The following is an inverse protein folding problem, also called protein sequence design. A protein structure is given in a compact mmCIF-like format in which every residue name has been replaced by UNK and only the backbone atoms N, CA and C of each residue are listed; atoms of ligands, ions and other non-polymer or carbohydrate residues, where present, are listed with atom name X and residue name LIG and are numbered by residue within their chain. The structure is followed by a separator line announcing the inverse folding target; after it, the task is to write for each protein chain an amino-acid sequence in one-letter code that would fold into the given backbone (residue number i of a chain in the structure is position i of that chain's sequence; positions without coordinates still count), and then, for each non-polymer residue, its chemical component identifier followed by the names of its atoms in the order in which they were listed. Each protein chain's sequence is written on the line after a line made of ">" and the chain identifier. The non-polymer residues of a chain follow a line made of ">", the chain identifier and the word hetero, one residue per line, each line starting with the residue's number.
data_IF_768337931270
#
_entry.id   IF_768337931270
#
_cell.length_a   1.000
_cell.length_b   1.000
_cell.length_c   1.000
_cell.angle_alpha   90.00
_cell.angle_beta   90.00
_cell.angle_gamma   90.00
#
_symmetry.space_group_name_H-M   'P 1'
#
loop_
_entity.id
_entity.type
_entity.pdbx_description
1 polymer ?
#
# COMPACT_ATOMS: atom_id res chain seq x y z
N UNK A 1 17.66 -34.10 -33.69
CA UNK A 1 16.77 -32.67 -32.84
C UNK A 1 17.64 -31.39 -32.63
N UNK A 2 17.80 -30.10 -33.01
CA UNK A 2 18.96 -29.04 -32.19
C UNK A 2 18.08 -28.79 -30.04
N UNK A 3 18.67 -30.13 -29.40
CA UNK A 3 17.33 -29.92 -27.91
C UNK A 3 18.43 -29.06 -27.33
N UNK A 4 19.70 -28.62 -27.62
CA UNK A 4 20.77 -27.93 -26.94
C UNK A 4 20.09 -26.45 -27.24
N UNK A 5 19.31 -25.90 -28.64
CA UNK A 5 18.30 -24.47 -28.59
C UNK A 5 17.51 -24.27 -27.70
N UNK A 6 16.37 -25.30 -27.46
CA UNK A 6 15.20 -25.01 -26.55
C UNK A 6 15.57 -25.13 -25.00
N UNK A 7 16.88 -26.18 -24.78
CA UNK A 7 17.06 -25.59 -23.38
C UNK A 7 18.02 -24.47 -23.01
N UNK A 8 18.52 -23.75 -24.21
CA UNK A 8 19.14 -22.70 -23.89
C UNK A 8 18.08 -21.39 -23.68
N UNK A 9 16.98 -21.38 -24.59
CA UNK A 9 15.90 -20.76 -24.83
C UNK A 9 14.95 -20.59 -23.05
N UNK A 10 15.19 -22.29 -22.41
CA UNK A 10 14.49 -21.73 -21.29
C UNK A 10 15.10 -21.52 -20.10
N UNK A 11 16.59 -21.57 -20.40
CA UNK A 11 17.62 -20.80 -19.35
C UNK A 11 17.56 -19.52 -19.04
N UNK A 12 17.33 -18.80 -19.91
CA UNK A 12 16.69 -17.50 -19.74
C UNK A 12 15.27 -16.99 -18.97
N UNK A 13 14.23 -18.17 -18.63
CA UNK A 13 13.62 -17.53 -17.97
C UNK A 13 13.49 -18.39 -16.88
N UNK A 14 13.77 -19.90 -16.50
CA UNK A 14 13.61 -20.72 -15.60
C UNK A 14 15.47 -21.02 -14.99
N UNK A 15 15.42 -21.48 -13.86
CA UNK A 15 16.66 -21.69 -13.01
C UNK A 15 16.91 -23.08 -13.22
N UNK A 16 16.16 -24.15 -12.82
CA UNK A 16 16.33 -25.72 -13.79
C UNK A 16 15.70 -25.60 -14.90
N UNK A 17 16.15 -26.62 -15.77
CA UNK A 17 15.70 -26.92 -16.99
C UNK A 17 16.44 -28.67 -16.76
N UNK A 18 15.44 -29.57 -16.82
CA UNK A 18 15.49 -31.16 -16.88
C UNK A 18 15.61 -31.66 -18.30
N UNK A 19 16.32 -32.23 -18.56
CA UNK A 19 16.08 -33.15 -19.73
C UNK A 19 16.07 -34.75 -18.64
N UNK A 20 14.81 -35.26 -19.43
CA UNK A 20 14.52 -36.44 -18.87
C UNK A 20 15.45 -37.33 -19.04
N UNK A 21 15.90 -38.47 -18.41
CA UNK A 21 16.57 -39.03 -18.32
C UNK A 21 18.16 -39.25 -18.95
N UNK A 22 19.09 -37.80 -18.60
CA UNK A 22 19.83 -37.04 -18.93
C UNK A 22 20.60 -36.61 -17.64
N UNK A 23 19.60 -35.88 -16.95
CA UNK A 23 20.18 -34.45 -16.05
C UNK A 23 19.33 -33.12 -15.85
N UNK A 24 19.91 -32.17 -15.14
CA UNK A 24 18.98 -31.07 -15.11
C UNK A 24 20.81 -29.82 -15.48
N UNK A 25 20.05 -28.86 -16.19
CA UNK A 25 20.74 -27.57 -15.97
C UNK A 25 20.42 -26.95 -15.01
N UNK A 26 21.39 -26.50 -14.34
CA UNK A 26 20.69 -25.31 -13.11
C UNK A 26 21.37 -24.02 -12.96
N UNK A 27 20.80 -23.33 -12.59
CA UNK A 27 21.59 -21.88 -12.83
C UNK A 27 21.28 -20.99 -11.32
N UNK A 28 22.77 -20.41 -11.44
CA UNK A 28 22.78 -19.72 -9.97
C UNK A 28 23.13 -18.33 -10.15
N UNK A 29 22.26 -16.74 -9.58
CA UNK A 29 22.68 -15.85 -9.97
C UNK A 29 23.91 -15.58 -9.18
N UNK A 30 24.83 -14.82 -9.72
CA UNK A 30 25.69 -14.07 -8.57
C UNK A 30 25.65 -12.38 -8.99
N UNK A 31 25.99 -12.17 -8.29
CA UNK A 31 26.12 -10.62 -7.85
C UNK A 31 27.11 -10.06 -8.67
N UNK A 32 27.17 -9.18 -9.10
CA UNK A 32 27.89 -8.18 -9.74
C UNK A 32 29.46 -8.03 -9.26
N UNK A 33 30.53 -8.51 -9.28
CA UNK A 33 31.81 -8.56 -8.60
C UNK A 33 32.99 -7.67 -8.89
N UNK A 34 33.89 -7.24 -8.23
CA UNK A 34 34.83 -6.79 -8.93
C UNK A 34 36.23 -7.75 -8.29
N UNK A 35 37.06 -7.79 -9.66
CA UNK A 35 37.89 -8.54 -9.25
C UNK A 35 39.52 -7.23 -9.11
N UNK A 36 39.67 -7.55 -7.66
CA UNK A 36 40.84 -6.57 -7.36
C UNK A 36 41.76 -6.58 -7.83
N UNK A 37 43.01 -7.36 -8.63
CA UNK A 37 44.16 -7.23 -9.31
C UNK A 37 43.81 -6.82 -10.56
N UNK A 38 42.72 -6.98 -11.08
CA UNK A 38 43.03 -6.50 -12.63
C UNK A 38 41.95 -5.10 -12.31
N UNK A 39 41.34 -4.71 -10.99
CA UNK A 39 40.70 -3.62 -10.90
C UNK A 39 39.12 -3.60 -11.82
N UNK A 40 38.84 -4.91 -12.30
CA UNK A 40 37.62 -5.33 -13.61
C UNK A 40 36.78 -5.49 -12.69
N UNK A 41 35.20 -4.83 -13.14
CA UNK A 41 33.89 -4.60 -12.33
C UNK A 41 33.82 -5.73 -13.52
N UNK A 42 32.91 -6.45 -12.80
CA UNK A 42 31.72 -7.29 -13.45
C UNK A 42 30.67 -7.72 -13.42
N UNK A 43 29.48 -7.37 -14.35
CA UNK A 43 28.46 -7.36 -13.98
C UNK A 43 27.65 -8.90 -13.43
N UNK A 44 26.30 -8.65 -12.90
CA UNK A 44 25.89 -9.65 -12.25
C UNK A 44 25.40 -10.90 -13.37
N UNK A 45 25.70 -11.97 -13.36
CA UNK A 45 26.00 -13.33 -14.24
C UNK A 45 25.07 -13.97 -13.91
N UNK A 46 24.41 -15.01 -14.69
CA UNK A 46 24.20 -16.68 -14.32
C UNK A 46 24.48 -17.38 -14.66
N UNK A 47 25.56 -18.30 -13.73
CA UNK A 47 26.33 -18.91 -13.91
C UNK A 47 25.66 -20.49 -14.06
N UNK A 48 25.67 -21.29 -15.24
CA UNK A 48 25.28 -22.71 -15.30
C UNK A 48 25.91 -23.50 -14.81
N UNK A 49 25.28 -24.96 -14.07
CA UNK A 49 26.11 -26.00 -13.83
C UNK A 49 25.15 -26.98 -14.45
N UNK A 50 25.25 -28.41 -13.75
CA UNK A 50 24.70 -29.76 -14.36
C UNK A 50 24.68 -30.42 -13.52
N UNK A 51 23.45 -31.15 -12.70
CA UNK A 51 23.30 -31.72 -12.26
C UNK A 51 23.02 -33.59 -12.88
N UNK A 52 24.20 -34.67 -12.89
CA UNK A 52 23.83 -35.88 -13.86
C UNK A 52 22.42 -36.73 -12.54
N UNK A 53 22.03 -36.35 -11.38
CA UNK A 53 21.01 -37.15 -10.70
C UNK A 53 19.71 -36.57 -10.88
N UNK A 54 19.65 -35.55 -11.10
CA UNK A 54 18.03 -35.05 -11.42
C UNK A 54 17.31 -35.75 -12.86
N UNK A 55 17.46 -36.74 -13.13
CA UNK A 55 16.43 -37.44 -13.87
C UNK A 55 15.28 -37.33 -14.37
N UNK A 56 14.33 -37.26 -13.48
CA UNK A 56 13.11 -36.76 -13.20
C UNK A 56 12.34 -35.84 -14.47
N UNK A 57 11.40 -36.57 -15.71
CA UNK A 57 10.65 -35.47 -15.83
C UNK A 57 9.54 -34.57 -15.51
N UNK A 58 9.95 -33.51 -15.39
CA UNK A 58 9.65 -32.04 -14.84
C UNK A 58 8.09 -32.01 -15.77
N UNK A 59 8.42 -32.10 -16.63
CA UNK A 59 7.51 -31.39 -18.48
C UNK A 59 7.86 -30.47 -18.93
N UNK A 60 8.20 -29.80 -18.00
CA UNK A 60 9.20 -28.28 -18.59
C UNK A 60 9.69 -28.25 -20.29
N UNK A 61 10.74 -29.34 -20.52
CA UNK A 61 11.25 -29.37 -21.63
C UNK A 61 10.35 -29.82 -23.06
N UNK A 62 9.92 -30.97 -22.31
CA UNK A 62 8.87 -31.69 -23.19
C UNK A 62 7.99 -30.83 -23.58
N UNK A 63 7.13 -30.20 -22.61
CA UNK A 63 6.04 -29.11 -23.46
C UNK A 63 6.53 -27.79 -24.06
N UNK A 64 7.56 -27.32 -23.54
CA UNK A 64 8.39 -26.25 -24.81
C UNK A 64 8.65 -26.17 -26.07
N UNK A 65 8.88 -28.09 -26.36
CA UNK A 65 9.55 -28.39 -27.65
C UNK A 65 8.07 -28.88 -28.38
N UNK A 66 6.75 -29.81 -27.37
CA UNK A 66 5.40 -29.77 -28.21
C UNK A 66 4.95 -28.19 -28.65
N UNK A 67 5.30 -27.55 -27.94
CA UNK A 67 4.31 -25.79 -28.41
C UNK A 67 5.38 -25.64 -29.26
N UNK A 68 6.22 -25.66 -29.22
CA UNK A 68 7.30 -24.89 -30.26
C UNK A 68 7.11 -25.82 -31.80
N UNK A 69 7.24 -26.82 -31.77
CA UNK A 69 7.22 -27.80 -33.01
C UNK A 69 5.88 -27.83 -33.23
N UNK A 70 4.86 -27.83 -32.90
CA UNK A 70 3.41 -27.95 -32.43
C UNK A 70 2.76 -29.52 -32.60
N UNK A 71 3.59 -30.14 -32.29
CA UNK A 71 3.84 -31.82 -32.16
C UNK A 71 2.66 -32.28 -30.77
N UNK A 72 2.29 -33.35 -30.75
CA UNK A 72 1.95 -33.88 -29.25
C UNK A 72 3.22 -34.13 -28.19
N UNK A 73 2.66 -34.17 -27.13
CA UNK A 73 3.71 -34.08 -25.80
C UNK A 73 4.31 -35.52 -25.59
N UNK A 74 3.42 -36.74 -25.92
CA UNK A 74 4.19 -37.92 -26.04
C UNK A 74 5.35 -38.38 -27.00
N UNK A 75 5.09 -37.50 -28.35
CA UNK A 75 5.94 -37.48 -29.26
C UNK A 75 7.30 -36.99 -29.15
N UNK A 76 6.96 -35.36 -28.25
CA UNK A 76 8.09 -34.88 -27.85
C UNK A 76 9.35 -35.68 -27.18
N UNK A 77 8.52 -36.53 -25.78
CA UNK A 77 9.49 -37.00 -25.18
C UNK A 77 9.86 -38.17 -25.73
N UNK A 78 9.11 -38.85 -27.06
CA UNK A 78 10.08 -39.90 -27.50
C UNK A 78 11.38 -38.93 -28.21
N UNK A 79 11.42 -37.94 -28.81
CA UNK A 79 12.29 -37.17 -29.70
C UNK A 79 13.33 -36.92 -28.41
N UNK A 80 12.80 -36.93 -26.99
CA UNK A 80 14.32 -36.36 -26.07
C UNK A 80 15.07 -37.62 -25.88
N UNK A 81 14.04 -38.46 -25.62
CA UNK A 81 14.66 -39.99 -25.36
C UNK A 81 15.72 -40.33 -25.93
N UNK A 82 15.36 -40.29 -27.96
CA UNK A 82 16.22 -40.60 -28.45
C UNK A 82 17.35 -39.62 -28.84
N UNK A 83 17.62 -38.37 -28.60
CA UNK A 83 18.61 -37.43 -28.78
C UNK A 83 19.07 -37.66 -27.39
N UNK A 84 19.07 -37.87 -26.39
CA UNK A 84 19.73 -38.14 -24.68
C UNK A 84 20.60 -39.39 -25.35
N UNK A 85 20.08 -40.42 -26.20
CA UNK A 85 20.88 -41.67 -26.66
C UNK A 85 21.82 -41.01 -27.38
N UNK A 86 21.50 -40.63 -28.16
CA UNK A 86 22.42 -39.97 -29.23
C UNK A 86 23.37 -39.04 -28.77
N UNK A 87 23.63 -38.06 -27.67
CA UNK A 87 24.61 -37.36 -26.89
C UNK A 87 25.26 -38.84 -25.76
N UNK A 88 24.39 -40.04 -25.45
CA UNK A 88 25.13 -40.38 -24.57
C UNK A 88 26.22 -41.23 -25.46
N UNK A 89 26.01 -42.03 -26.71
CA UNK A 89 26.57 -42.45 -27.43
C UNK A 89 27.65 -41.86 -27.96
N UNK A 90 27.60 -40.48 -28.27
CA UNK A 90 28.73 -39.47 -28.65
C UNK A 90 29.92 -39.36 -27.32
N UNK A 91 29.56 -39.16 -26.22
CA UNK A 91 29.71 -38.88 -25.00
C UNK A 91 30.94 -40.40 -24.66
N UNK A 92 30.65 -41.35 -25.17
CA UNK A 92 30.86 -42.98 -25.04
C UNK A 92 32.32 -42.72 -25.72
N UNK A 93 31.88 -42.25 -27.40
CA UNK A 93 33.11 -42.38 -28.54
C UNK A 93 34.39 -41.56 -28.54
N UNK A 94 33.43 -40.30 -27.89
CA UNK A 94 34.72 -38.86 -28.46
C UNK A 94 34.69 -38.38 -27.62
N UNK A 95 34.72 -39.08 -26.06
CA UNK A 95 34.60 -38.92 -24.53
C UNK A 95 34.41 -37.44 -24.05
N UNK A 96 33.63 -36.75 -25.43
CA UNK A 96 32.85 -35.37 -24.96
C UNK A 96 31.67 -34.79 -26.20
N UNK A 97 31.15 -34.03 -25.55
CA UNK A 97 30.11 -33.27 -26.66
C UNK A 97 29.83 -32.12 -25.99
N UNK A 98 29.51 -31.03 -27.50
CA UNK A 98 29.87 -29.46 -26.94
C UNK A 98 28.31 -29.26 -27.66
N UNK A 99 27.88 -28.42 -26.22
CA UNK A 99 26.06 -28.10 -26.76
C UNK A 99 26.22 -26.76 -26.85
N UNK A 100 26.10 -26.65 -28.07
CA UNK A 100 26.04 -25.06 -28.13
C UNK A 100 24.96 -23.91 -27.32
N UNK A 101 25.70 -22.97 -26.88
CA UNK A 101 25.29 -22.11 -26.38
C UNK A 101 25.36 -22.35 -24.67
N UNK A 102 25.39 -23.91 -24.41
CA UNK A 102 25.09 -24.70 -22.79
C UNK A 102 26.85 -24.85 -22.31
N UNK A 103 27.56 -25.68 -23.08
CA UNK A 103 29.15 -26.05 -22.49
C UNK A 103 29.32 -27.30 -23.12
N UNK A 104 30.17 -27.81 -22.17
CA UNK A 104 30.85 -28.86 -22.88
C UNK A 104 30.36 -30.37 -21.79
N UNK A 105 30.12 -31.15 -21.90
CA UNK A 105 30.23 -32.52 -21.54
C UNK A 105 31.02 -33.42 -21.43
N UNK A 106 31.99 -33.57 -20.77
CA UNK A 106 33.40 -34.94 -20.96
C UNK A 106 33.61 -36.18 -19.95
N UNK A 107 34.03 -36.85 -20.05
CA UNK A 107 34.32 -37.85 -19.37
C UNK A 107 36.24 -37.39 -18.70
N UNK A 108 36.00 -37.42 -17.19
CA UNK A 108 37.54 -37.26 -16.86
C UNK A 108 37.97 -38.44 -16.88
N UNK A 109 39.37 -38.79 -16.52
CA UNK A 109 39.99 -39.71 -16.56
C UNK A 109 39.73 -41.42 -15.44
N UNK A 110 38.33 -40.85 -14.78
CA UNK A 110 38.13 -42.02 -14.11
C UNK A 110 36.51 -42.02 -14.82
N UNK A 111 36.31 -41.77 -15.99
CA UNK A 111 35.48 -42.29 -16.27
C UNK A 111 33.73 -41.56 -15.37
N UNK A 112 34.02 -40.40 -14.99
CA UNK A 112 32.98 -39.77 -14.09
C UNK A 112 32.28 -39.09 -15.20
N UNK A 113 31.23 -38.25 -15.46
CA UNK A 113 30.73 -37.26 -16.52
C UNK A 113 31.07 -35.80 -15.69
N UNK A 114 31.65 -34.76 -16.17
CA UNK A 114 31.95 -33.55 -16.06
C UNK A 114 31.44 -32.20 -16.86
N UNK A 115 30.79 -31.36 -16.51
CA UNK A 115 30.34 -29.98 -17.28
C UNK A 115 31.44 -29.13 -17.26
N UNK A 116 31.48 -28.37 -18.28
CA UNK A 116 32.06 -26.87 -17.92
C UNK A 116 31.05 -26.15 -18.96
N UNK A 117 30.32 -24.79 -18.23
CA UNK A 117 29.74 -24.29 -18.75
C UNK A 117 30.31 -23.49 -19.92
N UNK A 118 29.97 -22.58 -20.57
CA UNK A 118 30.42 -22.03 -21.66
C UNK A 118 30.38 -20.19 -20.94
N UNK A 119 31.27 -19.47 -20.96
CA UNK A 119 31.55 -18.50 -20.32
C UNK A 119 31.12 -16.91 -21.09
N UNK A 120 31.21 -17.25 -22.40
CA UNK A 120 30.49 -16.36 -23.22
C UNK A 120 29.06 -15.53 -23.35
N UNK A 121 28.76 -16.72 -23.13
CA UNK A 121 26.83 -16.02 -23.03
C UNK A 121 26.37 -15.61 -21.31
N UNK A 122 25.39 -15.07 -21.18
CA UNK A 122 25.02 -14.41 -19.90
C UNK A 122 23.56 -15.01 -20.35
N UNK A 123 23.26 -15.90 -19.61
CA UNK A 123 21.65 -16.11 -19.22
C UNK A 123 20.78 -14.68 -18.57
N UNK A 124 21.17 -13.99 -17.71
CA UNK A 124 20.96 -12.78 -16.74
C UNK A 124 20.02 -12.13 -17.92
N UNK A 125 18.82 -12.00 -18.09
CA UNK A 125 17.74 -10.72 -18.77
C UNK A 125 18.21 -9.54 -18.28
N UNK A 126 18.88 -9.39 -17.04
CA UNK A 126 18.41 -8.24 -16.59
C UNK A 126 20.19 -7.95 -16.44
N UNK A 127 20.68 -8.34 -16.70
CA UNK A 127 22.27 -7.60 -17.11
C UNK A 127 22.75 -7.79 -18.67
N UNK A 128 21.75 -8.07 -19.35
CA UNK A 128 21.57 -7.80 -20.95
C UNK A 128 22.43 -6.05 -21.52
N UNK A 129 23.21 -6.44 -22.08
CA UNK A 129 24.05 -5.13 -23.18
C UNK A 129 25.15 -4.97 -21.46
N UNK A 130 25.15 -5.26 -20.39
CA UNK A 130 26.21 -4.88 -19.54
C UNK A 130 27.46 -5.37 -20.28
N UNK A 131 28.03 -5.03 -20.29
CA UNK A 131 30.04 -5.43 -20.19
C UNK A 131 31.16 -5.27 -18.95
N UNK A 132 31.78 -6.41 -18.59
CA UNK A 132 33.04 -5.79 -17.58
C UNK A 132 33.86 -4.67 -18.02
N UNK A 133 33.79 -3.32 -17.37
CA UNK A 133 35.10 -2.50 -17.16
C UNK A 133 35.82 -2.10 -16.66
N UNK A 134 37.36 -1.95 -17.06
CA UNK A 134 38.50 -1.52 -15.61
C UNK A 134 37.99 -0.28 -15.28
N UNK A 135 38.08 0.19 -13.77
CA UNK A 135 38.03 1.34 -13.26
C UNK A 135 40.04 1.33 -12.93
N UNK A 136 39.84 3.29 -13.38
CA UNK A 136 41.43 3.81 -12.62
C UNK A 136 41.24 3.44 -11.01
N UNK A 137 42.11 2.72 -10.10
CA UNK A 137 42.65 3.14 -9.30
C UNK A 137 41.97 4.61 -8.15
N UNK A 138 40.87 4.99 -7.77
CA UNK A 138 41.21 6.00 -6.79
C UNK A 138 41.87 6.22 -5.32
N UNK A 139 43.11 7.13 -5.91
CA UNK A 139 44.42 7.57 -4.44
C UNK A 139 43.45 8.91 -3.90
N UNK A 140 42.76 8.44 -3.07
CA UNK A 140 41.98 9.58 -2.10
C UNK A 140 43.08 9.91 -0.98
N UNK A 141 43.93 8.98 -0.89
CA UNK A 141 44.87 9.41 0.27
C UNK A 141 45.82 10.25 0.18
N UNK A 142 46.15 10.52 -1.18
CA UNK A 142 47.33 11.42 -1.66
C UNK A 142 46.54 12.70 -1.86
N UNK A 143 45.19 12.59 -1.90
CA UNK A 143 44.47 14.25 -2.14
C UNK A 143 43.79 14.69 -0.92
N UNK A 144 43.83 13.83 0.21
CA UNK A 144 43.84 14.24 1.65
C UNK A 144 44.80 15.09 2.37
N UNK A 145 46.48 14.27 2.12
CA UNK A 145 47.81 15.28 2.61
C UNK A 145 47.82 16.21 1.77
N UNK A 146 47.67 16.45 -0.03
CA UNK A 146 47.56 17.26 -0.40
C UNK A 146 46.35 18.73 -0.22
N UNK A 147 45.38 18.15 0.70
CA UNK A 147 44.63 19.19 1.22
C UNK A 147 44.88 19.75 2.30
N UNK A 148 45.30 18.80 3.35
CA UNK A 148 45.88 19.46 4.63
C UNK A 148 47.19 20.23 4.80
N UNK A 149 48.28 19.94 3.56
CA UNK A 149 49.17 20.71 3.32
C UNK A 149 48.38 22.31 3.06
N UNK A 150 47.19 21.90 2.55
CA UNK A 150 46.94 23.84 1.53
C UNK A 150 45.97 24.44 2.82
N UNK A 151 45.43 23.65 3.37
CA UNK A 151 45.04 24.08 4.78
C UNK A 151 45.90 24.66 5.70
N UNK A 152 47.09 23.83 6.25
CA UNK A 152 47.83 24.82 6.95
C UNK A 152 48.77 25.43 6.39
N UNK A 153 48.43 26.15 5.26
CA UNK A 153 49.14 27.23 4.87
C UNK A 153 48.51 28.32 4.43
N UNK A 154 47.22 28.31 4.26
CA UNK A 154 46.15 29.32 4.03
C UNK A 154 45.55 29.76 5.88
N UNK A 155 45.92 30.64 6.26
CA UNK A 155 45.15 31.06 7.72
C UNK A 155 43.80 31.54 7.61
N UNK A 156 42.92 30.29 7.79
CA UNK A 156 41.25 30.72 7.81
C UNK A 156 40.78 31.88 8.52
N UNK A 157 40.79 33.05 7.53
CA UNK A 157 40.46 34.42 8.42
C UNK A 157 38.88 34.18 8.37
N UNK A 158 38.87 33.80 9.62
CA UNK A 158 37.05 34.08 10.01
C UNK A 158 36.53 35.61 10.20
N UNK A 159 35.76 35.90 9.43
CA UNK A 159 35.38 37.27 9.16
C UNK A 159 33.86 36.80 10.28
N UNK A 160 33.48 36.54 11.12
CA UNK A 160 32.40 36.51 11.72
C UNK A 160 31.45 37.73 10.77
N UNK A 161 30.65 37.09 9.87
CA UNK A 161 29.36 37.62 9.64
C UNK A 161 28.46 38.38 10.75
N UNK A 162 28.31 39.51 11.14
CA UNK A 162 27.59 40.05 11.77
C UNK A 162 26.34 40.14 11.20
N UNK A 163 25.73 39.51 12.40
CA UNK A 163 24.41 38.95 12.12
C UNK A 163 23.78 40.20 12.67
N UNK A 164 22.93 40.77 11.71
CA UNK A 164 22.37 41.87 11.91
C UNK A 164 21.14 41.91 13.26
N UNK A 165 21.15 42.07 14.39
CA UNK A 165 20.19 42.83 15.63
C UNK A 165 19.22 43.11 14.66
N UNK A 166 18.01 42.00 14.78
CA UNK A 166 16.93 42.12 14.04
C UNK A 166 16.29 43.05 15.20
N UNK A 167 15.34 43.86 15.15
CA UNK A 167 15.00 45.21 15.55
C UNK A 167 14.20 44.98 16.91
N UNK A 168 14.55 44.71 18.01
CA UNK A 168 14.11 44.30 19.73
C UNK A 168 12.77 45.18 19.58
N UNK A 169 12.44 46.52 18.73
CA UNK A 169 10.56 46.55 18.75
C UNK A 169 9.31 45.74 18.21
N UNK A 170 9.88 44.55 17.70
CA UNK A 170 9.35 44.08 17.05
C UNK A 170 8.57 42.34 17.75
N UNK A 171 9.56 42.43 19.12
CA UNK A 171 8.96 41.79 19.86
C UNK A 171 7.72 42.06 20.83
N UNK A 172 8.27 43.66 21.12
CA UNK A 172 7.00 44.31 22.07
C UNK A 172 5.90 44.42 21.16
N UNK A 173 5.91 44.91 20.10
CA UNK A 173 5.11 44.57 19.13
C UNK A 173 4.21 43.09 19.51
N UNK A 174 4.68 42.46 19.14
CA UNK A 174 4.15 41.36 19.46
C UNK A 174 3.65 40.57 20.68
N UNK A 175 4.22 41.07 21.89
CA UNK A 175 3.49 41.06 22.97
C UNK A 175 2.14 42.19 22.90
N UNK A 176 2.33 43.30 22.39
CA UNK A 176 0.64 44.05 22.53
C UNK A 176 -0.05 43.74 21.61
N UNK A 177 0.04 42.91 20.19
CA UNK A 177 -1.29 42.34 19.49
C UNK A 177 -1.71 41.04 20.20
N UNK A 178 -0.77 40.25 21.14
CA UNK A 178 -1.63 39.57 21.96
C UNK A 178 -2.11 39.88 22.85
N UNK A 179 -2.00 40.81 23.56
CA UNK A 179 -2.72 41.56 24.93
C UNK A 179 -4.26 42.03 23.99
N UNK A 180 -3.70 42.82 22.94
CA UNK A 180 -4.93 43.31 22.32
C UNK A 180 -5.77 42.01 21.81
N UNK A 181 -5.31 40.83 21.37
CA UNK A 181 -6.40 39.82 20.65
C UNK A 181 -6.91 39.11 21.75
N UNK A 182 -6.37 39.02 23.18
CA UNK A 182 -7.41 38.16 24.59
C UNK A 182 -8.19 39.18 25.03
N UNK A 183 -7.96 40.67 25.09
CA UNK A 183 -8.80 41.38 25.78
C UNK A 183 -9.86 41.60 24.89
N UNK A 184 -10.09 41.86 23.34
CA UNK A 184 -11.07 41.87 22.32
C UNK A 184 -12.14 40.42 22.62
N UNK A 185 -11.10 39.21 22.93
CA UNK A 185 -11.81 38.26 23.40
C UNK A 185 -13.07 38.08 24.60
N UNK A 186 -12.06 38.13 25.37
CA UNK A 186 -12.33 38.42 27.41
C UNK A 186 -13.52 39.13 27.07
N UNK A 187 -13.62 40.71 26.09
CA UNK A 187 -14.28 42.07 26.52
C UNK A 187 -16.19 41.63 25.95
N UNK A 188 -15.62 40.97 24.49
CA UNK A 188 -16.85 40.20 24.07
C UNK A 188 -17.32 39.18 24.49
N UNK A 189 -16.79 38.32 25.31
CA UNK A 189 -17.47 37.16 26.44
C UNK A 189 -18.04 37.90 27.47
N UNK A 190 -17.44 38.85 28.01
CA UNK A 190 -18.17 39.87 29.40
C UNK A 190 -19.60 40.46 28.67
N UNK A 191 -19.51 40.88 27.38
CA UNK A 191 -20.84 41.89 26.52
C UNK A 191 -21.65 40.65 26.41
N UNK A 192 -21.26 39.67 26.06
CA UNK A 192 -22.66 38.46 25.51
C UNK A 192 -23.45 38.37 26.88
N UNK A 193 -22.38 37.85 28.09
CA UNK A 193 -23.12 37.85 28.96
C UNK A 193 -24.00 39.00 29.77
N UNK A 194 -23.81 40.38 29.47
CA UNK A 194 -24.52 41.49 30.18
C UNK A 194 -25.93 41.82 28.66
N UNK A 195 -25.86 40.63 27.75
CA UNK A 195 -26.92 41.16 26.77
C UNK A 195 -28.13 39.71 27.51
N UNK A 196 -27.24 38.68 27.16
CA UNK A 196 -28.16 37.83 28.03
C UNK A 196 -28.76 37.99 29.15
N UNK A 197 -28.28 38.57 30.49
CA UNK A 197 -29.13 38.80 31.46
C UNK A 197 -30.15 39.63 31.22
N UNK A 198 -30.04 41.14 30.43
CA UNK A 198 -31.07 42.01 29.75
C UNK A 198 -32.68 41.08 29.35
N UNK A 199 -31.85 40.18 28.34
CA UNK A 199 -32.82 39.55 27.56
C UNK A 199 -33.60 38.66 28.23
N UNK A 200 -32.98 37.78 29.79
CA UNK A 200 -34.05 37.48 30.41
C UNK A 200 -35.01 37.77 30.84
N UNK A 201 -34.13 39.06 31.62
CA UNK A 201 -35.53 40.23 32.30
C UNK A 201 -36.43 40.66 31.74
N UNK A 202 -36.10 40.87 30.52
CA UNK A 202 -37.27 41.13 29.51
C UNK A 202 -38.14 39.85 29.03
N UNK A 203 -37.57 38.98 28.99
CA UNK A 203 -38.77 37.41 28.88
C UNK A 203 -39.30 37.36 29.93
N UNK A 204 -38.59 37.52 31.34
CA UNK A 204 -39.33 37.28 32.72
C UNK A 204 -40.50 37.81 32.54
N UNK A 205 -40.24 39.31 32.51
CA UNK A 205 -41.92 40.64 32.15
C UNK A 205 -42.55 40.74 31.03
N UNK A 206 -42.70 39.88 30.19
CA UNK A 206 -43.13 39.17 29.14
C UNK A 206 -44.01 38.15 29.49
N UNK A 207 -43.61 37.34 30.45
CA UNK A 207 -43.91 35.89 30.72
C UNK A 207 -44.87 36.20 32.18
N UNK A 208 -45.30 36.84 32.87
CA UNK A 208 -45.85 37.70 33.54
C UNK A 208 -46.57 38.31 33.25
N UNK A 209 -46.71 39.16 32.37
CA UNK A 209 -47.82 39.98 31.44
C UNK A 209 -48.81 38.95 30.79
N UNK A 210 -48.10 38.07 30.70
CA UNK A 210 -48.58 36.93 29.59
C UNK A 210 -49.68 36.16 31.10
N UNK A 211 -48.96 35.41 31.85
CA UNK A 211 -49.47 34.69 33.10
C UNK A 211 -50.84 35.90 33.45
N UNK A 212 -50.65 37.25 33.77
CA UNK A 212 -51.32 38.01 34.01
C UNK A 212 -52.58 38.14 32.81
N UNK A 213 -52.70 37.83 31.87
CA UNK A 213 -53.72 37.87 30.79
C UNK A 213 -54.42 36.49 30.71
N UNK A 214 -53.50 35.51 31.10
CA UNK A 214 -54.02 33.95 31.10
C UNK A 214 -55.08 34.41 32.20
N UNK A 215 -54.67 34.52 33.51
CA UNK A 215 -55.45 34.51 34.67
C UNK A 215 -57.01 35.47 34.43
N UNK A 216 -56.89 36.30 33.49
CA UNK A 216 -57.87 36.99 33.18
C UNK A 216 -58.84 36.66 32.25
N UNK A 217 -58.28 35.71 31.22
CA UNK A 217 -58.91 35.13 30.00
C UNK A 217 -59.01 33.72 30.63
N UNK A 218 -59.09 33.12 32.26
CA UNK A 218 -59.57 31.94 32.36
C UNK A 218 -61.10 31.73 33.51
N UNK A 219 -61.28 32.94 33.13
CA UNK A 219 -62.81 33.19 33.59
C UNK A 219 -63.82 33.23 32.42
N UNK A 220 -63.40 32.06 31.81
CA UNK A 220 -64.71 31.59 30.75
C UNK A 220 -64.22 29.91 30.54
N UNK A 221 -65.25 29.61 31.18
CA UNK A 221 -65.65 27.54 30.57
C UNK A 221 -65.36 26.69 30.93
N UNK A 222 -66.43 26.04 31.64
CA UNK A 222 -66.31 24.61 32.35
C UNK A 222 -65.80 23.27 31.75
N UNK A 223 -65.53 22.24 32.32
CA UNK A 223 -64.88 21.24 32.00
C UNK A 223 -66.03 20.26 31.75
N UNK A 224 -66.22 19.11 31.50
CA UNK A 224 -65.67 17.94 30.88
C UNK A 224 -65.97 17.20 29.42
N UNK A 225 -65.59 16.58 28.53
CA UNK A 225 -65.40 15.72 28.66
C UNK A 225 -64.73 14.78 27.46
N UNK A 226 -64.35 13.11 26.92
CA UNK A 226 -63.48 12.42 27.65
C UNK A 226 -62.85 11.92 26.23
N UNK A 227 -61.46 11.20 26.52
CA UNK A 227 -60.92 9.68 25.70
C UNK A 227 -61.16 9.70 24.24
N UNK A 228 -59.69 10.23 23.22
CA UNK A 228 -59.81 8.81 22.41
C UNK A 228 -58.58 8.68 22.23
N UNK A 229 -57.94 7.63 22.11
CA UNK A 229 -56.91 6.72 22.27
C UNK A 229 -56.57 6.53 20.86
N UNK A 230 -55.42 7.04 20.31
CA UNK A 230 -54.71 6.84 18.88
C UNK A 230 -53.39 6.27 19.03
N UNK A 231 -52.91 5.17 18.98
CA UNK A 231 -51.96 4.15 17.87
C UNK A 231 -52.10 4.56 16.85
N UNK A 232 -50.64 5.37 16.67
CA UNK A 232 -50.21 5.66 15.41
C UNK A 232 -49.21 4.61 15.11
N UNK A 233 -48.98 3.18 14.99
CA UNK A 233 -48.55 2.47 14.24
C UNK A 233 -48.19 2.64 12.38
N UNK A 234 -47.40 3.81 12.27
CA UNK A 234 -47.28 3.59 10.87
C UNK A 234 -46.20 2.51 10.20
N UNK A 235 -46.85 1.65 9.92
CA UNK A 235 -46.43 0.58 8.73
C UNK A 235 -46.02 1.44 7.64
N UNK A 236 -44.88 2.28 7.42
CA UNK A 236 -44.46 2.02 6.17
C UNK A 236 -43.49 1.12 5.85
N UNK A 237 -44.17 0.42 4.54
CA UNK A 237 -42.84 -0.58 3.91
C UNK A 237 -41.94 0.31 3.03
N UNK A 238 -40.89 1.17 3.74
CA UNK A 238 -39.93 1.81 2.89
C UNK A 238 -39.03 1.07 3.19
N UNK A 239 -39.00 0.80 1.96
CA UNK A 239 -37.06 0.36 1.53
C UNK A 239 -36.55 1.53 1.35
N UNK A 240 -35.71 1.54 2.52
CA UNK A 240 -34.48 2.75 3.21
C UNK A 240 -33.25 2.30 2.27
N UNK A 241 -33.37 2.76 1.10
CA UNK A 241 -32.00 2.84 0.08
C UNK A 241 -30.57 4.10 0.77
N UNK A 242 -30.92 4.79 1.42
CA UNK A 242 -30.16 6.16 1.63
C UNK A 242 -29.51 6.16 3.51
N UNK A 243 -28.83 5.50 3.49
CA UNK A 243 -28.27 5.63 5.30
C UNK A 243 -26.74 6.57 5.59
N UNK A 244 -26.99 7.20 6.22
CA UNK A 244 -26.05 8.22 7.10
C UNK A 244 -24.82 7.22 7.79
N UNK A 245 -23.80 7.43 7.49
CA UNK A 245 -22.76 6.44 7.97
C UNK A 245 -21.80 7.47 8.80
N UNK A 246 -21.86 7.03 10.20
CA UNK A 246 -20.92 7.83 11.41
C UNK A 246 -19.52 7.07 11.21
N UNK A 247 -19.17 5.88 11.11
CA UNK A 247 -18.32 5.36 10.96
C UNK A 247 -18.24 4.20 10.73
N UNK A 248 -16.93 3.46 10.58
CA UNK A 248 -16.53 2.05 10.31
C UNK A 248 -15.62 1.62 11.16
N UNK A 249 -15.37 0.53 11.46
CA UNK A 249 -15.10 0.01 12.71
C UNK A 249 -14.40 -1.44 12.48
N UNK A 250 -13.16 -1.73 12.91
CA UNK A 250 -12.73 -3.31 12.73
C UNK A 250 -13.28 -4.06 13.84
N UNK A 251 -13.62 -3.44 14.97
CA UNK A 251 -13.68 -4.66 16.02
C UNK A 251 -14.92 -3.92 16.62
N UNK A 252 -15.78 -5.16 16.49
CA UNK A 252 -17.31 -4.73 16.93
C UNK A 252 -17.58 -4.38 18.20
N UNK A 253 -16.71 -4.52 19.44
CA UNK A 253 -17.34 -3.85 20.29
C UNK A 253 -16.76 -2.17 20.71
N UNK A 254 -15.98 -1.75 19.76
CA UNK A 254 -16.05 -0.17 19.24
C UNK A 254 -17.49 0.03 18.30
N UNK A 255 -17.72 -0.66 17.64
CA UNK A 255 -18.58 0.01 16.78
C UNK A 255 -19.94 -0.51 17.89
N UNK A 256 -20.08 -1.31 18.81
CA UNK A 256 -21.30 -0.58 19.93
C UNK A 256 -21.04 -0.02 20.52
N UNK A 257 -20.24 0.66 21.31
CA UNK A 257 -19.66 1.91 21.98
C UNK A 257 -20.27 2.76 21.11
N UNK A 258 -19.93 2.98 19.72
CA UNK A 258 -20.77 4.25 19.30
C UNK A 258 -21.82 4.03 18.89
N UNK A 259 -22.94 3.02 18.69
CA UNK A 259 -23.85 2.67 18.66
C UNK A 259 -24.59 3.87 19.38
N UNK A 260 -24.56 2.71 20.79
CA UNK A 260 -24.78 3.82 22.07
C UNK A 260 -24.80 4.86 22.16
N UNK A 261 -23.44 5.58 21.87
CA UNK A 261 -23.19 6.88 22.07
C UNK A 261 -24.33 7.85 21.22
N UNK A 262 -24.72 7.30 20.13
CA UNK A 262 -25.22 7.91 19.23
C UNK A 262 -27.21 7.47 19.42
N UNK A 263 -27.25 6.43 20.32
CA UNK A 263 -28.84 6.22 20.61
C UNK A 263 -28.84 7.08 21.89
N UNK A 264 -27.67 7.12 22.80
CA UNK A 264 -28.10 7.90 24.06
C UNK A 264 -27.95 9.55 23.37
N UNK A 265 -27.94 9.84 22.11
CA UNK A 265 -27.81 11.55 21.37
C UNK A 265 -28.79 11.65 20.86
N UNK A 266 -30.14 10.36 21.10
CA UNK A 266 -31.10 10.71 20.33
C UNK A 266 -31.77 10.05 19.19
N UNK A 267 -30.28 9.95 18.28
CA UNK A 267 -30.36 9.68 16.49
C UNK A 267 -30.96 7.93 16.50
N UNK A 268 -31.68 7.43 15.47
CA UNK A 268 -31.82 6.40 15.36
C UNK A 268 -31.05 5.00 14.80
N UNK A 269 -30.01 5.33 15.61
CA UNK A 269 -28.33 4.76 15.04
C UNK A 269 -29.14 3.48 14.95
N UNK A 270 -28.13 3.06 13.84
CA UNK A 270 -28.00 1.34 13.16
C UNK A 270 -26.68 0.49 13.17
N UNK A 271 -26.36 -0.87 14.27
CA UNK A 271 -25.08 -1.00 13.77
C UNK A 271 -25.44 -2.12 12.15
N UNK A 272 -24.65 -2.14 10.66
CA UNK A 272 -25.06 -2.89 9.79
C UNK A 272 -24.14 -4.04 10.26
N UNK A 273 -23.82 -5.55 9.30
CA UNK A 273 -23.09 -6.59 9.00
C UNK A 273 -21.78 -5.90 8.32
N UNK A 274 -20.58 -6.68 8.53
CA UNK A 274 -19.38 -5.81 8.10
C UNK A 274 -19.22 -6.41 6.53
N UNK A 275 -18.65 -5.28 6.35
CA UNK A 275 -18.57 -5.31 4.66
C UNK A 275 -17.53 -5.93 4.32
N UNK A 276 -17.34 -6.21 2.72
CA UNK A 276 -16.06 -6.98 2.42
C UNK A 276 -15.50 -7.06 2.96
N UNK A 277 -14.64 -6.09 3.80
CA UNK A 277 -12.89 -5.92 4.41
C UNK A 277 -13.46 -5.67 6.06
N UNK A 278 -14.24 -6.36 6.57
CA UNK A 278 -14.56 -7.09 7.88
C UNK A 278 -14.67 -5.89 8.46
N UNK A 279 -15.12 -4.40 8.41
CA UNK A 279 -15.25 -3.85 8.76
C UNK A 279 -16.68 -3.30 9.43
N UNK A 280 -17.26 -3.38 10.35
CA UNK A 280 -18.85 -3.00 11.20
C UNK A 280 -19.08 -1.42 11.41
N UNK A 281 -19.53 -1.23 10.49
CA UNK A 281 -20.25 0.16 9.81
C UNK A 281 -21.80 0.36 10.83
N UNK A 282 -21.77 1.56 11.50
CA UNK A 282 -22.33 2.89 12.52
C UNK A 282 -23.17 3.70 11.70
N UNK A 283 -24.31 3.70 11.66
CA UNK A 283 -25.12 4.50 10.71
C UNK A 283 -25.87 5.65 12.06
N UNK A 284 -25.94 6.99 11.81
CA UNK A 284 -26.83 7.48 12.11
C UNK A 284 -28.64 7.70 12.08
N UNK A 285 -29.03 6.68 10.79
CA UNK A 285 -30.32 7.11 10.57
C UNK A 285 -30.49 6.11 9.01
N UNK A 286 -31.25 5.75 8.57
CA UNK A 286 -31.92 5.48 7.45
C UNK A 286 -32.87 6.13 6.58
N UNK A 287 -33.19 6.23 5.34
CA UNK A 287 -33.67 7.15 4.95
C UNK A 287 -34.28 7.39 3.81
N UNK A 288 -35.63 7.26 2.92
CA UNK A 288 -36.22 6.39 2.09
C UNK A 288 -35.97 7.83 0.78
N UNK A 289 -35.87 8.90 1.37
CA UNK A 289 -35.79 10.20 0.24
C UNK A 289 -34.27 10.43 0.35
N UNK A 290 -33.77 10.53 -0.83
CA UNK A 290 -32.57 11.00 -1.29
C UNK A 290 -32.15 12.50 -0.38
N UNK A 291 -33.06 13.39 -0.73
CA UNK A 291 -33.19 14.84 -0.59
C UNK A 291 -33.21 15.13 1.13
N UNK A 292 -33.85 14.18 1.83
CA UNK A 292 -34.04 14.23 3.11
C UNK A 292 -32.44 13.95 4.10
N UNK A 293 -32.11 12.44 3.45
CA UNK A 293 -30.67 11.95 3.68
C UNK A 293 -29.60 13.37 3.63
N UNK A 294 -29.36 14.00 2.67
CA UNK A 294 -29.16 15.07 1.69
C UNK A 294 -28.88 16.03 3.18
N UNK A 295 -29.84 16.23 3.51
CA UNK A 295 -30.06 17.81 4.37
C UNK A 295 -29.49 17.38 5.51
N UNK A 296 -30.11 16.05 6.39
CA UNK A 296 -29.38 15.38 7.29
C UNK A 296 -27.96 15.48 7.16
N UNK A 297 -27.55 14.86 6.64
CA UNK A 297 -26.06 14.83 6.47
C UNK A 297 -25.68 16.12 6.56
N UNK A 298 -25.98 17.19 5.84
CA UNK A 298 -25.60 18.39 5.77
C UNK A 298 -25.36 18.96 7.31
N UNK A 299 -26.86 18.84 8.31
CA UNK A 299 -26.43 19.08 9.56
C UNK A 299 -25.57 18.41 10.29
N UNK A 300 -25.50 17.22 10.26
CA UNK A 300 -24.27 15.87 11.05
C UNK A 300 -23.02 16.66 10.98
N UNK A 301 -22.59 17.11 9.35
CA UNK A 301 -21.47 17.43 9.25
C UNK A 301 -21.30 19.17 10.18
N UNK A 302 -21.97 19.60 10.11
CA UNK A 302 -22.17 20.70 10.67
C UNK A 302 -22.38 21.01 12.17
N UNK A 303 -23.03 20.03 12.66
CA UNK A 303 -23.19 20.06 14.13
C UNK A 303 -22.80 18.94 15.08
N UNK A 304 -21.83 17.65 13.95
CA UNK A 304 -20.99 16.91 15.46
C UNK A 304 -20.50 16.13 14.38
N UNK A 305 -20.34 15.42 13.31
CA UNK A 305 -19.63 14.49 12.70
C UNK A 305 -19.29 15.43 11.09
N UNK A 306 -18.06 15.69 10.85
CA UNK A 306 -17.48 16.33 9.21
C UNK A 306 -17.17 15.22 8.58
N UNK A 307 -16.87 13.88 8.94
CA UNK A 307 -16.57 12.73 8.35
C UNK A 307 -17.29 11.90 7.73
N UNK A 308 -18.99 12.08 8.02
CA UNK A 308 -20.12 11.37 8.09
C UNK A 308 -19.83 11.63 6.63
N UNK A 309 -20.47 10.64 5.98
CA UNK A 309 -20.66 10.40 4.77
C UNK A 309 -22.30 9.56 4.22
N UNK A 310 -22.66 9.41 2.76
CA UNK A 310 -23.54 8.38 2.89
C UNK A 310 -23.54 7.04 2.13
N UNK A 311 -24.13 6.00 2.32
CA UNK A 311 -23.97 4.91 1.92
C UNK A 311 -25.74 4.55 1.18
N UNK A 312 -25.48 4.25 0.02
CA UNK A 312 -27.04 4.04 -0.71
C UNK A 312 -26.67 2.41 -1.12
N UNK A 313 -27.52 1.52 -0.53
CA UNK A 313 -27.59 0.22 -0.27
C UNK A 313 -29.42 -0.31 0.29
N UNK A 314 -29.75 -1.39 -0.46
CA UNK A 314 -31.11 -1.64 0.18
C UNK A 314 -30.77 -2.39 1.16
N UNK A 315 -31.06 -2.07 1.98
CA UNK A 315 -31.40 -2.91 3.45
C UNK A 315 -32.46 -3.72 3.63
N UNK A 316 -32.70 -5.14 2.95
CA UNK A 316 -33.79 -5.94 4.02
C UNK A 316 -33.73 -5.51 5.32
N UNK A 317 -35.37 -5.39 5.98
CA UNK A 317 -35.03 -5.12 7.53
C UNK A 317 -34.72 -6.81 7.61
#
# INVERSE_FOLDING_TARGET
>A
MRMEQYISQLLYRYQCVTVPGFGAFLTENRSAGLSEDTHTFYPPKKVLSFNFHLKNNDGLLANHIALSEKIEYEKAISLIEEEVTSWKYTIQKSDSIILKNIGKLSLNNESNLVFEPIDSLNYSTHSFGLTSFVSPQIKRESFKKEVEQLEEKAPIQFTPEKRNKSNSWVKYAAIFAIGLGMSAYFGNQWYQKKMDAELLLVEKNVQQKVEDKIQQATFFIESPIPSVSMNVEEEINDSFNYHLVAGAFKEERNAERALQSLKDLGYKAKKINPNKYGLHPVLYGSYSSMEEAQAALKLIKQSHNKDAWMLVLELKQ
#
